data_IF_224704934427
#
_entry.id   IF_224704934427
#
_cell.length_a   1.000
_cell.length_b   1.000
_cell.length_c   1.000
_cell.angle_alpha   90.00
_cell.angle_beta   90.00
_cell.angle_gamma   90.00
#
_symmetry.space_group_name_H-M   'P 1'
#
loop_
_entity.id
_entity.type
_entity.pdbx_description
1 polymer ?
#
# COMPACT_ATOMS: atom_id res chain seq x y z
N UNK A 1 -13.47 4.17 -14.71
CA UNK A 1 -12.70 3.66 -13.30
C UNK A 1 -13.85 4.71 -12.34
N UNK A 2 -14.62 3.20 -11.47
CA UNK A 2 -15.09 3.29 -10.21
C UNK A 2 -14.22 4.35 -9.21
N UNK A 3 -14.15 5.37 -9.08
CA UNK A 3 -13.73 5.60 -7.79
C UNK A 3 -14.52 5.15 -6.28
N UNK A 4 -14.03 4.36 -5.45
CA UNK A 4 -14.96 4.00 -4.38
C UNK A 4 -14.95 4.76 -3.46
N UNK A 5 -15.80 6.01 -3.80
CA UNK A 5 -16.29 6.53 -3.00
C UNK A 5 -17.24 6.07 -1.41
N UNK A 6 -16.69 5.30 -1.08
CA UNK A 6 -17.45 4.38 0.05
C UNK A 6 -17.99 5.60 0.73
N UNK A 7 -18.74 6.18 1.03
CA UNK A 7 -20.09 6.48 2.29
C UNK A 7 -19.67 6.12 3.51
N UNK A 8 -18.87 6.80 4.42
CA UNK A 8 -18.74 6.34 6.34
C UNK A 8 -18.71 5.23 6.77
N UNK A 9 -19.99 4.41 6.72
CA UNK A 9 -20.19 2.71 7.16
C UNK A 9 -19.50 2.14 6.25
N UNK A 10 -19.74 1.87 4.80
CA UNK A 10 -19.13 0.95 4.22
C UNK A 10 -17.21 1.03 3.99
N UNK A 11 -16.64 2.12 4.47
CA UNK A 11 -15.22 2.23 4.30
C UNK A 11 -14.63 1.66 5.66
N UNK A 12 -15.41 2.20 6.73
CA UNK A 12 -14.91 1.69 7.93
C UNK A 12 -15.08 0.15 8.09
N UNK A 13 -16.51 -0.93 7.68
CA UNK A 13 -16.32 -2.08 7.28
C UNK A 13 -15.21 -3.07 6.63
N UNK A 14 -14.57 -2.13 5.15
CA UNK A 14 -13.73 -2.27 4.23
C UNK A 14 -12.12 -1.95 4.83
N UNK A 15 -12.16 -1.66 5.98
CA UNK A 15 -10.93 -1.28 6.90
C UNK A 15 -10.63 -1.95 7.96
N UNK A 16 -11.79 -3.06 8.58
CA UNK A 16 -12.06 -3.63 9.79
C UNK A 16 -11.72 -4.88 8.56
N UNK A 17 -11.78 -5.19 7.26
CA UNK A 17 -11.18 -6.50 6.87
C UNK A 17 -9.95 -6.44 5.76
N UNK A 18 -10.16 -5.39 5.27
CA UNK A 18 -8.47 -5.23 4.65
C UNK A 18 -7.02 -4.84 5.42
N UNK A 19 -7.35 -3.97 6.58
CA UNK A 19 -5.97 -4.29 7.24
C UNK A 19 -5.43 -4.67 7.79
N UNK A 20 -5.96 -6.04 8.34
CA UNK A 20 -5.64 -7.05 8.81
C UNK A 20 -4.81 -7.28 7.88
N UNK A 21 -5.35 -7.65 6.72
CA UNK A 21 -4.30 -8.53 5.18
C UNK A 21 -3.65 -7.80 4.92
N UNK A 22 -3.22 -6.34 4.56
CA UNK A 22 -2.66 -5.50 4.14
C UNK A 22 -1.28 -5.74 5.30
N UNK A 23 -1.89 -5.73 6.52
CA UNK A 23 -0.59 -5.76 7.88
C UNK A 23 0.12 -7.43 7.77
N UNK A 24 -0.73 -8.41 7.56
CA UNK A 24 -0.28 -9.46 7.14
C UNK A 24 1.25 -9.62 5.87
N UNK A 25 0.48 -9.23 4.85
CA UNK A 25 1.83 -8.98 3.67
C UNK A 25 3.01 -8.46 4.07
N UNK A 26 2.67 -7.28 5.06
CA UNK A 26 3.58 -5.82 5.32
C UNK A 26 4.58 -6.70 6.56
N UNK A 27 3.93 -7.66 7.24
CA UNK A 27 4.69 -8.18 8.28
C UNK A 27 5.26 -8.88 7.41
N UNK A 28 5.00 -10.02 7.15
CA UNK A 28 5.81 -11.27 6.05
C UNK A 28 6.72 -10.66 5.06
N UNK A 29 6.64 -9.73 4.13
CA UNK A 29 7.70 -8.46 3.61
C UNK A 29 8.61 -8.50 4.67
N UNK A 30 8.59 -7.70 5.45
CA UNK A 30 9.27 -7.55 7.06
C UNK A 30 10.73 -8.42 7.01
N UNK A 31 9.55 -9.30 8.07
CA UNK A 31 9.90 -10.52 8.63
C UNK A 31 11.28 -11.04 6.82
N UNK A 32 11.05 -10.95 5.96
CA UNK A 32 12.07 -11.63 4.84
C UNK A 32 12.90 -10.68 4.55
N UNK A 33 12.71 -9.01 4.14
CA UNK A 33 13.63 -8.23 3.67
C UNK A 33 14.05 -7.60 4.58
N UNK A 34 13.79 -7.53 6.02
CA UNK A 34 14.46 -6.75 7.00
C UNK A 34 14.05 -5.27 6.82
N UNK A 35 12.77 -5.19 5.62
CA UNK A 35 12.63 -3.45 5.31
C UNK A 35 11.46 -3.01 5.11
N UNK A 36 10.52 -2.30 5.38
CA UNK A 36 9.31 -2.13 4.40
C UNK A 36 9.23 -0.78 3.57
N UNK A 37 10.05 -0.85 2.51
CA UNK A 37 10.22 0.01 1.31
C UNK A 37 8.68 0.57 0.67
N UNK A 38 8.47 1.83 -0.27
CA UNK A 38 7.81 2.09 -0.64
C UNK A 38 7.60 1.05 -1.63
N UNK A 39 8.62 0.67 -2.72
CA UNK A 39 8.26 -0.25 -3.78
C UNK A 39 7.75 -1.73 -3.40
N UNK A 40 8.44 -2.31 -1.55
CA UNK A 40 7.73 -3.49 -1.01
C UNK A 40 6.02 -3.23 -1.17
N UNK A 41 6.17 -2.07 -0.05
CA UNK A 41 4.18 -1.52 -0.40
C UNK A 41 3.57 -1.68 -0.93
N UNK A 42 4.25 -1.17 -2.37
CA UNK A 42 3.12 -0.96 -4.07
C UNK A 42 3.37 -2.23 -4.27
N UNK A 43 4.30 -3.30 -4.28
CA UNK A 43 4.05 -4.76 -4.33
C UNK A 43 2.27 -4.90 -3.92
N UNK A 44 1.97 -5.22 -2.34
CA UNK A 44 1.24 -5.64 -1.79
C UNK A 44 -0.47 -4.94 -2.68
N UNK A 45 -0.03 -3.69 -2.95
CA UNK A 45 -0.83 -3.00 -3.54
C UNK A 45 -1.40 -3.11 -4.74
N UNK A 46 -0.37 -3.63 -5.90
CA UNK A 46 -0.62 -4.59 -6.95
C UNK A 46 -1.03 -6.22 -6.81
N UNK A 47 -0.49 -6.97 -5.85
CA UNK A 47 -0.91 -8.06 -6.07
C UNK A 47 -2.47 -8.28 -5.17
N UNK A 48 -3.17 -7.53 -4.25
CA UNK A 48 -4.38 -7.23 -4.06
C UNK A 48 -4.98 -6.30 -4.81
N UNK A 49 -4.40 -5.75 -6.21
CA UNK A 49 -5.46 -4.70 -6.60
C UNK A 49 -6.05 -3.72 -5.88
N UNK A 50 -4.84 -3.13 -5.17
CA UNK A 50 -5.76 -2.15 -4.07
C UNK A 50 -5.29 -0.93 -4.85
N UNK A 51 -5.93 0.68 -4.34
CA UNK A 51 -5.15 1.91 -4.78
C UNK A 51 -4.01 1.71 -3.54
N UNK A 52 -2.62 2.08 -4.32
CA UNK A 52 -1.24 2.32 -3.63
C UNK A 52 -1.63 3.19 -2.94
N UNK A 53 -2.13 4.23 -2.74
CA UNK A 53 -2.39 5.36 -1.79
C UNK A 53 -2.98 4.50 -0.64
N UNK A 54 -4.22 4.35 -1.20
CA UNK A 54 -5.25 3.51 0.45
C UNK A 54 -4.54 2.46 0.92
N UNK A 55 -3.65 1.83 0.45
CA UNK A 55 -2.39 0.44 1.09
C UNK A 55 -1.52 1.54 2.26
N UNK A 56 -1.32 2.52 2.04
CA UNK A 56 -0.05 3.50 2.61
C UNK A 56 -1.05 3.97 3.60
N UNK A 57 -2.21 4.08 3.57
CA UNK A 57 -3.11 5.14 4.37
C UNK A 57 -3.52 4.30 5.40
N UNK A 58 -4.20 2.63 4.83
CA UNK A 58 -4.29 1.82 5.65
C UNK A 58 -3.13 1.20 7.03
N UNK A 59 -2.23 0.89 6.28
CA UNK A 59 -0.87 0.63 7.03
C UNK A 59 -0.18 1.70 8.29
N UNK A 60 -0.18 3.07 7.53
CA UNK A 60 -0.07 3.96 8.72
C UNK A 60 -1.49 4.14 9.83
N UNK A 61 -2.22 3.91 9.56
CA UNK A 61 -3.76 3.77 10.35
C UNK A 61 -3.54 2.50 11.60
N UNK A 62 -2.95 1.43 10.84
CA UNK A 62 -2.37 0.52 11.85
C UNK A 62 -1.30 0.89 12.24
N UNK A 63 -0.48 1.93 12.44
CA UNK A 63 0.55 2.30 13.11
C UNK A 63 1.67 1.36 12.18
N UNK A 64 1.63 0.64 11.44
CA UNK A 64 3.01 0.11 10.85
C UNK A 64 3.56 0.99 10.06
N UNK A 65 3.29 2.12 10.07
CA UNK A 65 3.90 3.33 8.91
C UNK A 65 3.86 4.63 9.68
N UNK A 66 4.74 5.32 9.80
CA UNK A 66 4.71 6.42 10.24
C UNK A 66 3.69 7.61 9.78
N UNK A 67 2.80 8.27 10.39
CA UNK A 67 1.58 8.79 9.61
C UNK A 67 2.30 10.20 8.63
N UNK A 68 1.49 10.01 7.82
CA UNK A 68 1.77 11.14 6.38
C UNK A 68 3.08 10.23 5.73
N UNK A 69 3.68 9.16 5.68
CA UNK A 69 4.41 8.04 5.18
C UNK A 69 3.89 8.53 3.19
N UNK A 70 2.59 8.41 2.92
CA UNK A 70 2.56 8.95 1.77
C UNK A 70 2.55 10.19 1.17
N UNK A 71 1.93 11.20 2.17
CA UNK A 71 2.42 12.44 1.67
C UNK A 71 4.00 12.71 1.48
N UNK A 72 4.91 12.51 2.33
CA UNK A 72 6.46 12.74 2.34
C UNK A 72 7.01 12.25 1.29
N UNK A 73 6.64 10.49 0.68
CA UNK A 73 6.81 9.76 -0.41
C UNK A 73 6.77 10.61 -1.71
N UNK A 74 5.13 11.55 -1.59
CA UNK A 74 4.81 11.91 -3.13
C UNK A 74 5.72 13.27 -3.05
N UNK A 75 5.98 14.00 -1.96
CA UNK A 75 6.95 15.31 -1.52
C UNK A 75 8.29 15.29 -1.90
N UNK A 76 8.56 13.74 -2.60
CA UNK A 76 9.94 12.98 -2.42
C UNK A 76 10.11 12.50 -3.81
N UNK A 77 8.71 12.78 -5.06
CA UNK A 77 8.95 12.43 -6.15
C UNK A 77 8.23 11.22 -6.31
N UNK A 78 7.61 10.48 -5.62
CA UNK A 78 6.76 8.18 -5.12
C UNK A 78 5.59 9.09 -5.78
N UNK A 79 5.20 8.15 -6.83
CA UNK A 79 4.00 8.05 -7.79
C UNK A 79 3.44 7.12 -7.67
N UNK A 80 1.87 6.58 -7.47
CA UNK A 80 1.16 5.60 -7.70
C UNK A 80 1.82 4.86 -9.14
N UNK A 81 1.95 6.17 -10.00
CA UNK A 81 2.34 5.62 -11.42
C UNK A 81 3.61 4.95 -11.59
N UNK A 82 4.52 6.04 -10.82
CA UNK A 82 6.09 5.38 -10.93
C UNK A 82 5.87 3.96 -10.43
N UNK A 83 5.28 3.92 -9.09
CA UNK A 83 5.27 2.69 -8.32
C UNK A 83 5.02 1.42 -8.65
N UNK A 84 3.74 1.85 -10.07
CA UNK A 84 3.25 0.36 -10.89
C UNK A 84 4.13 0.65 -11.84
N UNK A 85 4.79 1.04 -12.67
CA UNK A 85 5.69 0.84 -13.46
C UNK A 85 6.99 0.12 -12.71
N UNK A 86 7.52 0.14 -11.66
CA UNK A 86 8.50 -0.02 -11.09
C UNK A 86 8.26 -1.70 -10.58
N UNK A 87 7.01 -2.23 -9.97
CA UNK A 87 6.32 -3.33 -9.59
C UNK A 87 6.75 -4.10 -11.22
N UNK A 88 5.76 -3.57 -12.09
CA UNK A 88 6.05 -4.74 -13.20
C UNK A 88 7.60 -4.92 -13.86
N UNK A 89 7.98 -3.92 -14.07
CA UNK A 89 9.60 -3.97 -14.60
C UNK A 89 10.21 -5.44 -14.32
N UNK A 90 9.86 -5.23 -12.65
CA UNK A 90 10.75 -6.45 -11.51
C UNK A 90 9.98 -7.70 -12.10
N UNK A 91 9.16 -7.85 -12.29
CA UNK A 91 8.02 -8.92 -12.68
C UNK A 91 8.74 -9.43 -14.14
N UNK A 92 8.82 -8.72 -15.66
CA UNK A 92 9.36 -8.92 -16.11
C UNK A 92 10.72 -9.22 -16.48
N UNK A 93 11.28 -9.38 -15.13
CA UNK A 93 13.27 -9.36 -15.27
C UNK A 93 13.52 -10.84 -14.42
N UNK A 94 12.52 -11.66 -13.91
CA UNK A 94 12.89 -13.11 -13.14
C UNK A 94 11.55 -13.94 -14.25
#
# INVERSE_FOLDING_TARGET
MRQLALRGRNYKKAMQVWIPILVADAVEIYVNEKKLTALAISRIAVKRNFPIKTTFEFLEYAKILPSGTWDRLVDRGFTAAKAKAAVAAQEVST
#
